data_IF_043992130123
#
_entry.id   IF_043992130123
#
_cell.length_a   1.000
_cell.length_b   1.000
_cell.length_c   1.000
_cell.angle_alpha   90.00
_cell.angle_beta   90.00
_cell.angle_gamma   90.00
#
_symmetry.space_group_name_H-M   'P 1'
#
loop_
_entity.id
_entity.type
_entity.pdbx_description
1 polymer ?
#
# COMPACT_ATOMS: atom_id res chain seq x y z
N UNK A 1 -0.68 -20.43 11.36
CA UNK A 1 0.19 -19.47 10.48
C UNK A 1 1.37 -20.07 9.21
N UNK A 2 1.24 -21.30 9.26
CA UNK A 2 1.75 -22.09 8.41
C UNK A 2 0.60 -22.09 6.78
N UNK A 3 -0.39 -21.58 6.85
CA UNK A 3 -0.78 -21.11 5.36
C UNK A 3 -0.44 -20.10 5.11
N UNK A 4 -0.07 -18.52 5.46
CA UNK A 4 0.69 -17.81 5.12
C UNK A 4 2.10 -17.78 4.53
N UNK A 5 2.91 -18.89 5.18
CA UNK A 5 4.34 -19.49 4.69
C UNK A 5 3.99 -20.04 3.55
N UNK A 6 3.05 -21.46 3.08
CA UNK A 6 2.30 -21.82 2.11
C UNK A 6 2.57 -20.99 0.85
N UNK A 7 1.39 -19.88 1.35
CA UNK A 7 1.50 -18.81 0.34
C UNK A 7 2.15 -18.23 -0.05
N UNK A 8 2.87 -17.36 0.70
CA UNK A 8 4.55 -16.77 0.07
C UNK A 8 5.02 -17.70 -0.79
N UNK A 9 5.24 -19.49 -0.68
CA UNK A 9 6.04 -19.95 -1.67
C UNK A 9 5.09 -19.98 -2.90
N UNK A 10 3.77 -20.52 -3.04
CA UNK A 10 3.35 -20.71 -4.08
C UNK A 10 3.17 -19.68 -4.97
N UNK A 11 3.24 -18.46 -3.77
CA UNK A 11 3.67 -16.83 -5.07
C UNK A 11 4.48 -16.59 -5.50
N UNK A 12 5.54 -16.89 -5.15
CA UNK A 12 7.29 -17.36 -5.18
C UNK A 12 7.29 -18.10 -6.92
N UNK A 13 6.90 -19.42 -6.24
CA UNK A 13 6.71 -20.35 -7.57
C UNK A 13 6.06 -20.30 -8.43
N UNK A 14 5.00 -19.09 -8.82
CA UNK A 14 4.12 -18.87 -9.71
C UNK A 14 4.73 -17.76 -10.56
N UNK A 15 4.96 -16.56 -9.48
CA UNK A 15 5.62 -15.13 -10.15
C UNK A 15 6.84 -15.63 -11.12
N UNK A 16 7.75 -16.39 -10.26
CA UNK A 16 8.53 -16.82 -11.07
C UNK A 16 8.85 -17.03 -12.22
N UNK A 17 7.65 -17.99 -12.75
CA UNK A 17 7.20 -18.87 -14.52
C UNK A 17 7.18 -17.35 -15.40
N UNK A 18 6.46 -16.30 -14.61
CA UNK A 18 6.46 -14.77 -15.22
C UNK A 18 7.42 -14.24 -14.84
N UNK A 19 8.73 -14.43 -14.86
CA UNK A 19 10.08 -13.68 -14.54
C UNK A 19 9.76 -12.57 -14.12
N UNK A 20 9.14 -12.69 -12.50
CA UNK A 20 8.50 -11.86 -11.34
C UNK A 20 8.23 -10.46 -12.28
N UNK A 21 7.56 -10.37 -12.99
CA UNK A 21 6.71 -9.53 -14.01
C UNK A 21 5.57 -8.58 -12.71
N UNK A 22 6.22 -7.75 -12.35
CA UNK A 22 4.67 -6.83 -11.46
C UNK A 22 3.51 -6.44 -11.81
N UNK A 23 3.53 -6.52 -13.27
CA UNK A 23 2.09 -6.31 -14.02
C UNK A 23 1.05 -7.63 -13.85
N UNK A 24 1.96 -8.67 -14.22
CA UNK A 24 1.54 -9.99 -13.77
C UNK A 24 1.10 -10.38 -12.17
N UNK A 25 1.86 -9.72 -11.55
CA UNK A 25 1.84 -9.99 -9.81
C UNK A 25 0.29 -10.14 -9.01
N UNK A 26 -0.61 -8.80 -9.65
CA UNK A 26 -1.45 -8.84 -8.58
C UNK A 26 -2.99 -9.76 -8.94
N UNK A 27 -2.78 -10.45 -10.37
CA UNK A 27 -3.74 -11.34 -10.83
C UNK A 27 -3.39 -12.76 -10.10
N UNK A 28 -2.04 -13.28 -10.15
CA UNK A 28 -1.80 -14.30 -9.73
C UNK A 28 -1.20 -14.51 -8.16
N UNK A 29 -1.66 -13.03 -7.53
CA UNK A 29 -1.77 -12.75 -5.72
C UNK A 29 -3.30 -13.06 -5.58
N UNK A 30 -4.33 -12.77 -6.67
CA UNK A 30 -5.36 -12.58 -6.46
C UNK A 30 -6.31 -14.22 -6.58
N UNK A 31 -5.70 -15.12 -7.97
CA UNK A 31 -5.30 -15.99 -7.63
C UNK A 31 -5.38 -17.07 -7.03
N UNK A 32 -4.22 -17.43 -5.73
CA UNK A 32 -3.93 -17.50 -4.66
C UNK A 32 -4.52 -17.64 -3.41
N UNK A 33 -5.08 -16.23 -3.16
CA UNK A 33 -5.62 -16.06 -1.99
C UNK A 33 -7.12 -16.41 -2.45
N UNK A 34 -7.43 -16.73 -3.72
CA UNK A 34 -8.94 -17.71 -3.75
C UNK A 34 -8.85 -18.60 -3.71
N UNK A 35 -7.62 -19.84 -3.64
CA UNK A 35 -7.33 -21.32 -4.29
C UNK A 35 -7.19 -21.55 -2.56
N UNK A 36 -6.22 -20.66 -1.85
CA UNK A 36 -5.92 -21.05 -0.38
C UNK A 36 -6.96 -20.40 0.46
N UNK A 37 -7.64 -19.55 0.16
CA UNK A 37 -9.24 -19.30 1.03
C UNK A 37 -8.78 -19.32 2.31
N UNK A 38 -7.74 -18.24 3.23
CA UNK A 38 -7.52 -18.29 4.15
C UNK A 38 -8.09 -17.57 4.95
N UNK A 39 -9.42 -16.82 4.48
CA UNK A 39 -10.63 -16.37 5.42
C UNK A 39 -11.49 -17.17 5.61
N UNK A 40 -11.30 -18.27 5.23
CA UNK A 40 -12.25 -20.08 5.88
C UNK A 40 -11.97 -20.29 7.28
N UNK A 41 -10.89 -20.20 7.26
CA UNK A 41 -10.06 -20.97 8.58
C UNK A 41 -10.00 -19.39 9.41
N UNK A 42 -9.68 -18.39 9.13
CA UNK A 42 -9.08 -17.12 9.40
C UNK A 42 -9.48 -17.42 11.59
N UNK A 43 -8.55 -17.07 12.47
CA UNK A 43 -8.87 -17.11 13.65
C UNK A 43 -8.22 -15.78 13.91
N UNK A 44 -9.31 -14.67 14.30
CA UNK A 44 -8.65 -13.45 14.73
C UNK A 44 -7.51 -13.21 15.40
N UNK A 45 -7.24 -14.03 16.99
CA UNK A 45 -6.22 -13.85 17.91
C UNK A 45 -5.20 -14.63 17.06
N UNK A 46 -5.16 -15.65 16.69
CA UNK A 46 -4.50 -16.39 16.31
C UNK A 46 -3.05 -16.08 15.66
N UNK A 47 -2.62 -15.09 14.61
CA UNK A 47 -1.53 -14.27 14.39
C UNK A 47 -0.81 -13.37 15.81
N UNK A 48 -1.86 -13.18 16.57
CA UNK A 48 -1.22 -12.06 17.52
C UNK A 48 -0.85 -13.16 18.99
N UNK A 49 -1.49 -14.38 19.26
CA UNK A 49 -1.17 -15.32 19.38
C UNK A 49 0.60 -15.43 19.56
N UNK A 50 0.86 -16.09 17.84
CA UNK A 50 2.14 -16.87 17.60
C UNK A 50 2.75 -15.53 18.07
N UNK A 51 2.78 -14.71 17.29
CA UNK A 51 3.33 -13.03 17.81
C UNK A 51 4.12 -13.26 19.22
N UNK A 52 3.34 -13.53 20.14
CA UNK A 52 4.19 -14.05 21.54
C UNK A 52 4.54 -15.12 22.04
N UNK A 53 4.39 -15.95 21.17
CA UNK A 53 5.32 -17.47 21.22
C UNK A 53 6.66 -17.63 20.41
N UNK A 54 6.73 -16.76 19.00
CA UNK A 54 7.55 -17.28 18.55
C UNK A 54 8.86 -16.04 18.85
N UNK A 55 9.96 -17.17 17.99
CA UNK A 55 11.50 -16.40 18.66
C UNK A 55 12.09 -16.19 17.23
N UNK A 56 11.13 -16.40 16.15
CA UNK A 56 11.76 -16.36 14.83
C UNK A 56 10.52 -15.57 14.16
N UNK A 57 10.94 -14.25 13.95
CA UNK A 57 9.62 -13.46 12.80
C UNK A 57 10.22 -13.37 11.67
N UNK A 58 9.29 -13.11 10.51
CA UNK A 58 10.12 -12.26 9.56
C UNK A 58 10.55 -10.72 9.83
N UNK A 59 11.10 -10.16 9.26
CA UNK A 59 11.93 -8.53 9.46
C UNK A 59 10.51 -7.87 9.04
N UNK A 60 9.86 -7.31 10.02
CA UNK A 60 8.45 -6.70 10.51
C UNK A 60 8.78 -5.38 9.24
N UNK A 61 8.24 -5.23 8.57
CA UNK A 61 7.98 -3.89 7.74
C UNK A 61 7.03 -3.04 8.13
N UNK A 62 7.29 -2.39 9.45
CA UNK A 62 6.49 -1.03 9.63
C UNK A 62 6.41 -0.05 8.58
N UNK A 63 6.22 0.09 7.53
CA UNK A 63 6.54 0.69 6.22
C UNK A 63 5.71 1.80 6.36
N UNK A 64 4.86 2.24 7.09
CA UNK A 64 4.08 3.15 6.91
C UNK A 64 3.09 2.87 9.09
N UNK A 65 3.97 4.14 9.64
CA UNK A 65 3.06 3.76 11.18
C UNK A 65 1.63 4.35 11.05
N UNK A 66 0.83 3.64 11.83
CA UNK A 66 -0.67 4.01 11.97
C UNK A 66 -1.44 3.36 10.90
N UNK A 67 -0.81 2.29 9.79
CA UNK A 67 -1.43 1.82 9.04
C UNK A 67 -1.66 0.21 9.43
N UNK A 68 -3.02 0.16 9.87
CA UNK A 68 -3.52 -0.80 10.72
C UNK A 68 -3.11 -1.04 12.00
N UNK A 69 -4.01 -1.49 13.01
CA UNK A 69 -3.68 -1.55 14.39
C UNK A 69 -4.12 -2.92 14.73
N UNK A 70 -2.79 -4.50 15.31
CA UNK A 70 -1.30 -3.68 14.31
C UNK A 70 -1.23 -3.96 12.81
N UNK A 71 -0.43 -3.84 12.27
CA UNK A 71 0.20 -4.29 10.98
C UNK A 71 1.10 -5.43 11.26
N UNK A 72 1.12 -6.68 10.72
CA UNK A 72 2.00 -7.71 11.10
C UNK A 72 2.42 -8.11 9.77
N UNK A 73 3.62 -8.48 9.78
CA UNK A 73 4.32 -9.31 8.46
C UNK A 73 4.66 -10.34 9.22
N UNK A 74 3.41 -11.64 8.24
CA UNK A 74 3.62 -12.96 8.30
C UNK A 74 4.10 -13.49 7.79
N UNK A 75 5.01 -13.16 6.45
CA UNK A 75 6.08 -13.38 5.23
C UNK A 75 6.82 -12.63 4.71
N UNK A 76 8.01 -12.69 4.77
CA UNK A 76 8.42 -11.75 4.35
C UNK A 76 9.95 -12.69 3.42
N UNK A 77 10.25 -11.95 2.08
CA UNK A 77 11.86 -12.17 1.50
C UNK A 77 12.39 -11.19 0.94
N UNK A 78 13.29 -11.34 -0.05
CA UNK A 78 13.84 -10.04 -0.80
C UNK A 78 12.88 -9.45 -1.71
N UNK A 79 11.47 -9.92 -2.05
CA UNK A 79 10.77 -9.30 -3.09
C UNK A 79 9.45 -9.28 -2.66
N UNK A 80 8.69 -10.25 -1.87
CA UNK A 80 7.37 -10.90 -1.55
C UNK A 80 7.57 -10.31 -0.01
N UNK A 81 6.46 -9.77 0.17
CA UNK A 81 6.10 -9.89 2.28
C UNK A 81 4.42 -9.78 2.08
N UNK A 82 3.54 -10.65 2.83
CA UNK A 82 2.32 -10.95 3.53
C UNK A 82 2.55 -10.20 4.69
N UNK A 83 1.78 -9.12 4.48
CA UNK A 83 1.28 -8.27 6.21
C UNK A 83 -0.57 -8.63 6.32
N UNK A 84 -0.72 -8.43 7.20
CA UNK A 84 -2.33 -8.85 7.87
C UNK A 84 -1.76 -7.56 8.54
N UNK A 85 -3.81 -6.93 8.53
CA UNK A 85 -3.63 -5.60 8.70
C UNK A 85 -5.14 -5.75 9.81
N UNK A 86 -4.98 -5.51 10.96
CA UNK A 86 -6.27 -5.05 12.14
C UNK A 86 -6.58 -3.62 11.73
N UNK A 87 -8.16 -3.64 11.36
CA UNK A 87 -8.73 -2.50 11.28
C UNK A 87 -9.55 -1.97 12.64
N UNK A 88 -9.37 -1.62 14.19
CA UNK A 88 -9.85 -1.60 15.19
C UNK A 88 -10.46 0.10 15.05
N UNK A 89 -9.68 1.39 15.03
CA UNK A 89 -10.83 2.40 14.45
C UNK A 89 -11.57 3.35 12.94
N UNK A 90 -11.19 1.85 12.60
CA UNK A 90 -12.10 2.02 10.97
C UNK A 90 -12.02 2.98 9.81
N UNK A 91 -10.67 3.44 9.85
CA UNK A 91 -10.71 4.51 8.98
C UNK A 91 -8.76 4.24 7.90
N UNK A 92 -8.69 4.25 6.94
CA UNK A 92 -7.34 3.74 6.41
C UNK A 92 -7.91 5.23 5.88
N UNK A 93 -6.14 6.32 5.57
CA UNK A 93 -6.28 7.18 5.30
C UNK A 93 -6.07 7.39 3.38
N UNK A 94 -6.53 7.73 2.36
CA UNK A 94 -5.96 7.85 1.24
C UNK A 94 -4.49 7.69 0.67
N UNK A 95 -4.78 6.73 -0.06
CA UNK A 95 -3.05 6.39 -0.09
C UNK A 95 -2.66 5.59 -1.42
N UNK A 96 -1.34 5.65 -2.31
CA UNK A 96 -1.08 5.31 -3.33
C UNK A 96 0.19 3.85 -3.31
N UNK A 97 -0.12 3.44 -3.85
CA UNK A 97 0.78 2.12 -3.62
C UNK A 97 2.31 2.23 -4.61
N UNK A 98 3.57 2.35 -4.05
CA UNK A 98 5.02 2.30 -4.62
C UNK A 98 4.97 0.79 -5.04
N UNK A 99 4.05 -0.28 -4.87
CA UNK A 99 3.81 -2.09 -4.90
C UNK A 99 2.71 -2.52 -5.79
N UNK A 100 2.65 -3.94 -6.27
CA UNK A 100 1.71 -4.59 -6.63
C UNK A 100 1.37 -5.24 -5.77
N UNK A 101 0.01 -5.98 -6.43
CA UNK A 101 -0.53 -6.83 -5.17
C UNK A 101 -2.26 -7.03 -5.19
N UNK A 102 -2.33 -7.94 -4.33
CA UNK A 102 -3.47 -8.11 -4.09
C UNK A 102 -3.98 -8.15 -2.15
N UNK A 103 -5.44 -8.19 -1.72
CA UNK A 103 -5.97 -7.92 -0.70
C UNK A 103 -7.11 -8.79 -0.42
N UNK A 104 -7.16 -9.64 0.84
CA UNK A 104 -8.40 -9.77 0.94
C UNK A 104 -8.81 -9.79 2.27
N UNK A 105 -10.47 -9.30 2.36
CA UNK A 105 -10.60 -9.57 4.20
C UNK A 105 -10.90 -10.80 4.38
N UNK A 106 -9.88 -11.00 5.11
CA UNK A 106 -10.08 -12.30 6.23
C UNK A 106 -11.33 -12.73 7.34
N UNK A 107 -11.24 -11.28 7.80
CA UNK A 107 -12.67 -11.12 8.63
C UNK A 107 -13.41 -9.82 8.27
N UNK A 108 -14.77 -9.84 8.88
CA UNK A 108 -15.24 -8.42 8.82
C UNK A 108 -16.06 -8.23 7.46
N UNK A 109 -15.72 -6.71 7.29
CA UNK A 109 -16.39 -5.93 5.82
C UNK A 109 -15.16 -4.81 6.04
N UNK A 110 -15.16 -4.33 4.54
CA UNK A 110 -14.41 -3.32 4.12
C UNK A 110 -15.46 -2.56 3.13
N UNK A 111 -14.89 -1.05 3.36
CA UNK A 111 -15.16 -0.20 2.05
C UNK A 111 -14.03 0.14 1.13
N UNK A 112 -13.95 -0.44 -0.33
CA UNK A 112 -12.53 0.44 -1.04
C UNK A 112 -13.40 1.16 -1.80
N UNK A 113 -12.44 2.75 -1.72
CA UNK A 113 -12.69 3.64 -2.61
C UNK A 113 -11.63 3.54 -3.44
N UNK A 114 -12.10 3.84 -4.75
CA UNK A 114 -10.65 3.96 -5.94
C UNK A 114 -10.54 5.44 -6.38
N UNK A 115 -9.21 5.85 -6.05
CA UNK A 115 -9.65 7.26 -6.70
C UNK A 115 -8.32 7.41 -7.63
N UNK A 116 -8.22 7.67 -8.47
CA UNK A 116 -7.22 9.01 -9.56
C UNK A 116 -6.95 9.80 -9.48
N UNK A 117 -5.34 10.14 -9.59
CA UNK A 117 -4.73 11.20 -9.54
C UNK A 117 -4.81 12.15 -10.75
N UNK A 118 -5.89 13.20 -10.75
CA UNK A 118 -5.69 13.78 -12.37
C UNK A 118 -4.76 14.39 -12.40
N UNK A 119 -3.96 14.83 -13.76
CA UNK A 119 -2.52 15.26 -14.04
C UNK A 119 -2.38 16.59 -13.78
N UNK A 120 -1.46 17.43 -13.30
CA UNK A 120 -1.43 18.79 -13.13
C UNK A 120 -2.29 19.57 -13.89
N UNK A 121 -1.63 19.13 -15.61
CA UNK A 121 -2.77 20.11 -16.39
C UNK A 121 -3.99 19.77 -17.05
N UNK A 122 -4.24 18.96 -16.32
CA UNK A 122 -5.94 18.84 -16.44
C UNK A 122 -6.55 19.61 -15.36
N UNK A 123 -6.08 19.58 -14.22
CA UNK A 123 -6.56 20.13 -12.91
C UNK A 123 -6.67 21.85 -13.16
N UNK A 124 -5.38 22.39 -13.63
CA UNK A 124 -5.09 23.52 -14.25
C UNK A 124 -5.71 23.87 -15.15
N UNK A 125 -6.19 23.46 -16.51
CA UNK A 125 -7.43 23.83 -17.46
C UNK A 125 -9.03 23.89 -16.99
N UNK A 126 -8.68 22.94 -15.91
CA UNK A 126 -10.09 23.50 -14.97
C UNK A 126 -10.71 24.74 -14.64
N UNK A 127 -9.03 24.78 -13.68
CA UNK A 127 -9.57 26.16 -13.05
C UNK A 127 -9.77 27.62 -13.86
N UNK A 128 -8.66 27.47 -15.33
CA UNK A 128 -9.27 28.54 -16.43
C UNK A 128 -10.56 28.38 -16.56
N UNK A 129 -11.28 27.64 -16.73
CA UNK A 129 -12.96 27.13 -17.14
C UNK A 129 -13.72 28.41 -16.02
N UNK A 130 -12.95 28.07 -14.63
CA UNK A 130 -13.96 28.98 -13.24
C UNK A 130 -13.24 30.47 -13.51
N UNK A 131 -12.11 30.39 -13.31
CA UNK A 131 -11.20 31.60 -13.02
C UNK A 131 -10.16 32.40 -14.33
N UNK A 132 -10.07 33.27 -14.03
CA UNK A 132 -9.16 34.20 -15.11
C UNK A 132 -7.85 33.30 -15.40
N UNK A 133 -7.07 33.24 -16.71
CA UNK A 133 -6.40 32.08 -16.67
C UNK A 133 -5.17 32.58 -17.07
N UNK A 134 -4.84 34.28 -16.82
CA UNK A 134 -3.51 34.80 -16.73
C UNK A 134 -3.16 34.47 -14.76
N UNK A 135 -4.03 34.83 -14.47
CA UNK A 135 -3.89 34.73 -12.56
C UNK A 135 -3.75 33.25 -12.28
N UNK A 136 -4.49 32.06 -12.76
CA UNK A 136 -4.30 30.89 -12.78
C UNK A 136 -2.97 30.39 -13.09
N UNK A 137 -2.19 30.46 -14.05
CA UNK A 137 -0.54 30.59 -14.45
C UNK A 137 -0.48 31.36 -13.78
N UNK A 138 -0.04 32.29 -13.25
CA UNK A 138 0.98 33.29 -12.38
C UNK A 138 0.66 32.35 -10.93
N UNK A 139 -0.57 32.30 -10.61
CA UNK A 139 -0.44 31.45 -8.94
C UNK A 139 0.47 30.00 -9.66
N UNK A 140 -0.18 29.45 -9.98
CA UNK A 140 0.38 28.06 -10.52
C UNK A 140 2.27 27.98 -10.63
N UNK A 141 2.55 29.07 -10.94
CA UNK A 141 4.09 29.38 -11.19
C UNK A 141 5.00 29.73 -10.19
N UNK A 142 3.86 30.39 -9.22
CA UNK A 142 4.72 30.77 -8.01
C UNK A 142 4.47 29.89 -6.89
N UNK A 143 3.98 29.03 -6.78
CA UNK A 143 3.83 27.78 -5.92
C UNK A 143 4.56 26.73 -6.60
N UNK A 144 4.89 26.50 -7.43
CA UNK A 144 6.26 25.59 -8.37
C UNK A 144 7.26 26.32 -7.82
N UNK A 145 7.52 27.42 -8.04
CA UNK A 145 8.78 27.83 -7.09
C UNK A 145 8.98 28.24 -5.93
N UNK A 146 7.86 28.19 -4.88
CA UNK A 146 8.02 28.36 -3.57
C UNK A 146 7.98 26.31 -3.34
N UNK A 147 7.63 25.86 -3.82
CA UNK A 147 7.85 24.40 -3.24
C UNK A 147 9.04 23.89 -4.16
N UNK A 148 9.66 24.30 -4.83
CA UNK A 148 11.54 24.45 -5.08
C UNK A 148 11.97 24.76 -4.19
N UNK A 149 11.96 25.94 -3.79
CA UNK A 149 12.89 26.52 -2.81
C UNK A 149 12.69 25.68 -1.81
N UNK A 150 11.71 25.00 -1.26
CA UNK A 150 11.25 24.30 -0.21
C UNK A 150 12.32 22.82 -0.33
N UNK A 151 12.31 22.55 -1.64
CA UNK A 151 13.08 21.11 -1.84
C UNK A 151 14.52 21.32 -1.49
N UNK A 152 14.63 22.58 -1.85
CA UNK A 152 16.44 22.76 -1.66
C UNK A 152 16.43 23.39 -0.47
N UNK A 153 15.77 23.80 0.40
CA UNK A 153 16.05 24.23 1.97
C UNK A 153 16.51 23.44 2.79
N UNK A 154 17.92 22.93 3.75
CA UNK A 154 17.92 21.96 4.25
C UNK A 154 16.89 22.01 5.39
N UNK A 155 16.12 22.68 6.00
CA UNK A 155 14.83 22.65 7.38
C UNK A 155 14.02 21.55 6.01
N UNK A 156 13.25 22.12 5.63
CA UNK A 156 12.49 21.76 4.84
C UNK A 156 12.17 20.79 3.77
N UNK A 157 13.45 20.46 3.07
CA UNK A 157 14.06 18.88 2.29
C UNK A 157 13.32 17.49 2.85
N UNK A 158 13.69 17.38 4.13
CA UNK A 158 13.15 16.14 4.11
C UNK A 158 11.93 15.98 4.64
N UNK A 159 10.96 16.76 4.64
CA UNK A 159 9.59 16.48 4.15
C UNK A 159 8.46 16.43 2.68
N UNK A 160 9.49 16.21 1.87
CA UNK A 160 9.47 16.25 0.37
C UNK A 160 9.84 14.84 -0.15
N UNK A 161 10.95 14.04 1.00
CA UNK A 161 11.17 12.94 0.95
C UNK A 161 10.19 11.46 1.07
N UNK A 162 9.19 11.81 0.56
CA UNK A 162 8.26 10.57 0.90
C UNK A 162 8.37 9.46 -0.42
#
# INVERSE_FOLDING_TARGET
MRIFQDMGRLLQERWLKVQHSEEAFPDIAAEVLRELAPHQAFKTLEPLEWLYGTRDFPKQLTTRPGFGQPALTVFSDARLLIDLYYWVDGTTDIHQHGFCGAFQVLQGSSIHGHYHSRGHAEVMTRLKETFDAEEVDGQSDDIAALADSLRESTLFRPTFRG
#
